data_IF_238571819901
#
_entry.id   IF_238571819901
#
_cell.length_a   1.000
_cell.length_b   1.000
_cell.length_c   1.000
_cell.angle_alpha   90.00
_cell.angle_beta   90.00
_cell.angle_gamma   90.00
#
_symmetry.space_group_name_H-M   'P 1'
#
loop_
_entity.id
_entity.type
_entity.pdbx_description
1 polymer ?
#
# COMPACT_ATOMS: atom_id res chain seq x y z
N UNK A 1 10.56 30.38 13.47
CA UNK A 1 10.45 30.81 13.50
C UNK A 1 9.50 30.52 13.75
N UNK A 2 8.80 30.29 13.49
CA UNK A 2 7.99 29.72 13.59
C UNK A 2 7.55 28.61 14.47
N UNK A 3 7.84 27.67 14.45
CA UNK A 3 7.51 26.50 14.88
C UNK A 3 7.01 26.86 16.33
N UNK A 4 7.21 27.81 16.98
CA UNK A 4 6.92 27.94 17.99
C UNK A 4 5.38 28.28 18.15
N UNK A 5 4.83 28.61 17.25
CA UNK A 5 3.78 29.33 17.20
C UNK A 5 2.56 28.08 17.35
N UNK A 6 2.59 27.07 17.17
CA UNK A 6 2.20 26.07 17.07
C UNK A 6 1.77 26.04 18.82
N UNK A 7 2.56 26.15 19.40
CA UNK A 7 2.60 25.85 20.67
C UNK A 7 1.37 26.18 21.61
N UNK A 8 1.26 24.87 22.28
CA UNK A 8 -0.27 25.30 23.41
C UNK A 8 -1.09 24.98 23.27
N UNK A 9 -2.07 25.41 22.16
CA UNK A 9 -3.30 25.45 21.60
C UNK A 9 -3.92 24.88 20.71
N UNK A 10 -2.62 25.01 19.50
CA UNK A 10 -3.48 24.70 18.30
C UNK A 10 -3.28 23.14 18.31
N UNK A 11 -3.67 21.89 17.32
CA UNK A 11 -3.37 20.80 16.82
C UNK A 11 -2.50 20.87 16.02
N UNK A 12 -1.70 20.00 16.25
CA UNK A 12 -0.35 20.23 15.05
C UNK A 12 -0.30 18.82 14.08
N UNK A 13 0.77 18.72 13.39
CA UNK A 13 0.62 17.01 12.68
C UNK A 13 2.29 16.81 12.32
N UNK A 14 1.92 15.53 12.79
CA UNK A 14 3.01 14.92 13.14
C UNK A 14 3.39 14.23 11.88
N UNK A 15 4.67 14.11 11.21
CA UNK A 15 4.97 13.51 9.92
C UNK A 15 6.31 12.09 10.30
N UNK A 16 5.53 11.43 10.08
CA UNK A 16 5.96 9.90 10.23
C UNK A 16 6.63 9.35 8.83
N UNK A 17 7.21 7.95 9.15
CA UNK A 17 7.57 7.07 8.04
C UNK A 17 6.21 6.74 7.52
N UNK A 18 5.92 6.56 6.13
CA UNK A 18 4.72 5.84 5.45
C UNK A 18 5.02 6.51 4.10
N UNK A 19 3.74 6.14 3.08
CA UNK A 19 3.52 6.98 1.73
C UNK A 19 1.96 6.72 1.75
N UNK A 20 2.09 7.91 0.94
CA UNK A 20 0.64 8.07 0.13
C UNK A 20 0.41 8.16 -1.04
N UNK A 21 -0.87 7.24 -1.71
CA UNK A 21 -0.43 7.54 -3.05
C UNK A 21 -2.34 7.42 -3.36
N UNK A 22 -2.67 7.77 -4.64
CA UNK A 22 -3.87 8.57 -5.05
C UNK A 22 -4.63 7.40 -5.84
N UNK A 23 -4.72 6.14 -4.78
CA UNK A 23 -5.61 5.22 -5.31
C UNK A 23 -6.97 4.93 -3.68
N UNK A 24 -7.89 4.93 -4.48
CA UNK A 24 -8.90 4.49 -3.63
C UNK A 24 -9.74 2.89 -3.05
N UNK A 25 -10.48 3.13 -2.47
CA UNK A 25 -11.23 1.54 -2.30
C UNK A 25 -11.96 1.19 -3.63
N UNK A 26 -11.75 -0.16 -4.07
CA UNK A 26 -12.45 -0.62 -5.00
C UNK A 26 -13.57 -0.69 -5.08
N UNK A 27 -14.35 -1.00 -3.50
CA UNK A 27 -15.77 -0.92 -3.66
C UNK A 27 -15.83 0.01 -2.15
N UNK A 28 -16.74 0.61 -2.29
CA UNK A 28 -17.50 1.42 -0.48
C UNK A 28 -17.69 0.31 -0.06
N UNK A 29 -18.02 -0.92 -0.04
CA UNK A 29 -18.07 -1.25 1.10
C UNK A 29 -17.53 -2.04 1.99
N UNK A 30 -16.01 -1.75 1.49
CA UNK A 30 -15.28 -1.90 2.31
C UNK A 30 -14.64 -0.86 3.62
N UNK A 31 -15.19 0.12 3.45
CA UNK A 31 -15.21 1.16 4.28
C UNK A 31 -16.00 0.71 5.98
N UNK A 32 -15.24 0.95 6.76
CA UNK A 32 -14.86 0.42 8.33
C UNK A 32 -15.42 1.80 8.96
N UNK A 33 -15.30 3.20 8.64
CA UNK A 33 -15.50 4.52 9.28
C UNK A 33 -16.32 4.84 8.60
N UNK A 34 -17.81 4.61 8.84
CA UNK A 34 -19.08 5.57 7.94
C UNK A 34 -19.20 7.09 7.71
N UNK A 35 -18.40 7.95 9.46
CA UNK A 35 -18.09 8.93 9.53
C UNK A 35 -17.41 9.64 8.11
N UNK A 36 -16.48 9.07 8.25
CA UNK A 36 -15.05 9.76 7.40
C UNK A 36 -15.12 9.09 5.98
N UNK A 37 -16.23 7.91 6.10
CA UNK A 37 -16.13 7.43 4.52
C UNK A 37 -14.66 6.48 4.31
N UNK A 38 -14.06 5.64 5.33
CA UNK A 38 -12.85 5.07 5.04
C UNK A 38 -12.96 4.09 5.56
N UNK A 39 -12.10 3.32 4.54
CA UNK A 39 -11.55 1.90 5.53
C UNK A 39 -10.53 2.27 6.08
N UNK A 40 -9.76 1.91 7.76
CA UNK A 40 -9.06 1.72 8.55
C UNK A 40 -8.42 0.29 8.71
N UNK A 41 -7.19 0.11 8.53
CA UNK A 41 -6.67 -1.20 8.77
C UNK A 41 -6.02 -1.30 9.94
N UNK A 42 -5.74 -2.09 11.09
CA UNK A 42 -4.90 -1.90 12.44
C UNK A 42 -3.82 -3.26 11.90
N UNK A 43 -2.23 -2.47 12.01
CA UNK A 43 -1.50 -3.33 11.83
C UNK A 43 -1.62 -4.73 10.93
N UNK A 44 -2.12 -3.95 9.51
CA UNK A 44 -2.59 -5.06 8.16
C UNK A 44 -1.17 -5.74 7.66
N UNK A 45 -1.68 -6.51 7.25
CA UNK A 45 -1.24 -7.31 6.39
C UNK A 45 -1.08 -6.66 4.71
N UNK A 46 -0.41 -6.54 4.36
CA UNK A 46 -0.06 -6.35 3.13
C UNK A 46 0.62 -6.89 1.48
N UNK A 47 -0.48 -7.22 0.89
CA UNK A 47 -0.33 -8.13 -0.35
C UNK A 47 0.37 -7.22 -1.57
N UNK A 48 1.17 -7.09 -2.05
CA UNK A 48 1.56 -6.84 -3.62
C UNK A 48 1.83 -7.57 -4.34
N UNK A 49 1.06 -7.52 -5.74
CA UNK A 49 0.45 -7.90 -6.86
C UNK A 49 0.57 -7.67 -8.27
N UNK A 50 1.19 -7.74 -9.14
CA UNK A 50 1.70 -7.41 -10.03
C UNK A 50 0.48 -7.56 -11.30
N UNK A 51 -0.07 -8.73 -11.02
CA UNK A 51 -1.43 -8.75 -12.37
C UNK A 51 -2.84 -8.39 -11.23
N UNK A 52 -3.51 -8.48 -12.21
CA UNK A 52 -5.23 -8.64 -11.90
C UNK A 52 -5.64 -9.87 -11.21
N UNK A 53 -6.35 -9.50 -10.68
CA UNK A 53 -7.12 -10.93 -9.50
C UNK A 53 -8.40 -10.77 -9.87
N UNK A 54 -9.06 -11.76 -10.37
CA UNK A 54 -10.45 -12.27 -10.97
C UNK A 54 -11.23 -13.21 -10.37
N UNK A 55 -10.29 -14.03 -9.83
CA UNK A 55 -10.72 -15.93 -8.72
C UNK A 55 -10.84 -15.87 -7.51
N UNK A 56 -11.52 -15.64 -7.16
CA UNK A 56 -11.21 -16.02 -5.77
C UNK A 56 -10.34 -17.40 -5.53
N UNK A 57 -10.75 -17.81 -6.07
CA UNK A 57 -9.34 -19.30 -6.04
C UNK A 57 -7.75 -19.36 -5.64
N UNK A 58 -8.05 -18.30 -6.66
CA UNK A 58 -6.68 -17.46 -6.66
C UNK A 58 -5.90 -16.92 -4.92
N UNK A 59 -6.81 -16.32 -4.61
CA UNK A 59 -6.63 -15.50 -3.23
C UNK A 59 -6.70 -16.70 -1.98
N UNK A 60 -6.89 -17.56 -2.54
CA UNK A 60 -7.16 -18.45 -1.32
C UNK A 60 -6.24 -18.65 -0.59
N UNK A 61 -5.01 -19.10 -1.19
CA UNK A 61 -3.68 -19.15 -0.37
C UNK A 61 -3.09 -18.65 0.46
N UNK A 62 -3.64 -16.91 -0.13
CA UNK A 62 -2.98 -15.74 0.87
C UNK A 62 -4.36 -15.84 2.11
N UNK A 63 -5.19 -15.77 1.72
CA UNK A 63 -6.46 -15.20 2.52
C UNK A 63 -6.72 -16.25 3.81
N UNK A 64 -6.43 -17.55 3.58
CA UNK A 64 -7.28 -18.76 4.80
C UNK A 64 -5.71 -18.17 5.89
N UNK A 65 -4.34 -18.36 5.27
CA UNK A 65 -3.39 -17.97 6.65
C UNK A 65 -3.55 -17.06 6.97
N UNK A 66 -3.84 -15.76 6.76
CA UNK A 66 -4.13 -14.18 6.68
C UNK A 66 -5.39 -14.12 7.77
N UNK A 67 -6.52 -15.14 7.28
CA UNK A 67 -7.76 -14.92 8.67
C UNK A 67 -7.47 -15.83 9.66
N UNK A 68 -6.50 -16.77 9.75
CA UNK A 68 -6.02 -17.26 10.81
C UNK A 68 -5.19 -16.80 12.03
N UNK A 69 -4.74 -15.65 11.46
CA UNK A 69 -3.88 -14.30 12.27
C UNK A 69 -4.97 -13.15 13.11
N UNK A 70 -6.56 -13.37 12.71
CA UNK A 70 -7.32 -12.31 12.64
C UNK A 70 -7.02 -11.11 12.25
N UNK A 71 -5.51 -10.56 11.49
CA UNK A 71 -5.12 -9.52 11.12
C UNK A 71 -6.23 -9.00 9.97
N UNK A 72 -6.10 -7.29 9.44
CA UNK A 72 -6.66 -7.16 8.28
C UNK A 72 -5.88 -7.63 7.04
N UNK A 73 -6.38 -7.86 6.21
CA UNK A 73 -5.26 -7.66 4.72
C UNK A 73 -5.75 -6.57 3.86
N UNK A 74 -5.13 -5.72 3.28
CA UNK A 74 -4.57 -5.03 2.30
C UNK A 74 -3.89 -5.85 1.09
N UNK A 75 -5.04 -5.97 -0.30
CA UNK A 75 -4.65 -6.40 -0.96
C UNK A 75 -4.21 -4.94 -2.11
N UNK A 76 -2.73 -4.82 -2.58
CA UNK A 76 -2.42 -3.49 -3.95
C UNK A 76 -2.26 -4.63 -4.80
N UNK A 77 -2.97 -4.63 -5.84
CA UNK A 77 -2.77 -5.10 -7.29
C UNK A 77 -3.07 -4.42 -8.74
N UNK A 78 -2.67 -5.04 -9.71
CA UNK A 78 -2.96 -4.17 -10.80
C UNK A 78 -4.84 -4.00 -11.04
N UNK A 79 -5.40 -4.66 -10.65
CA UNK A 79 -6.76 -4.81 -10.34
C UNK A 79 -7.70 -5.91 -9.16
N UNK A 80 -8.43 -5.95 -9.03
CA UNK A 80 -9.34 -6.83 -8.40
C UNK A 80 -10.53 -6.73 -8.59
N UNK A 81 -10.77 -7.38 -9.58
CA UNK A 81 -12.47 -7.21 -10.38
C UNK A 81 -13.23 -8.92 -10.46
N UNK A 82 -14.66 -9.12 -10.75
CA UNK A 82 -15.39 -10.25 -11.13
C UNK A 82 -15.70 -10.52 -9.56
N UNK A 83 -15.55 -11.95 -9.47
CA UNK A 83 -15.94 -12.31 -8.79
C UNK A 83 -14.81 -12.77 -7.14
N UNK A 84 -13.62 -12.10 -7.76
CA UNK A 84 -13.09 -12.29 -6.54
C UNK A 84 -13.28 -10.94 -5.76
N UNK A 85 -13.64 -9.54 -6.24
CA UNK A 85 -14.03 -8.40 -5.88
C UNK A 85 -15.29 -8.75 -4.45
N UNK A 86 -16.09 -9.47 -5.89
CA UNK A 86 -17.91 -9.91 -4.71
C UNK A 86 -17.37 -10.50 -3.71
N UNK A 87 -16.99 -11.53 -3.89
CA UNK A 87 -16.60 -12.75 -2.84
C UNK A 87 -16.14 -11.87 -1.76
N UNK A 88 -14.80 -11.03 -2.17
CA UNK A 88 -13.82 -10.23 -0.69
C UNK A 88 -15.29 -9.46 0.10
N UNK A 89 -16.17 -8.68 -1.35
CA UNK A 89 -16.84 -7.72 -0.31
C UNK A 89 -18.19 -8.32 0.26
N UNK A 90 -18.66 -9.89 -0.08
CA UNK A 90 -19.52 -10.43 0.78
C UNK A 90 -18.52 -11.34 2.49
N UNK A 91 -17.52 -11.84 2.07
CA UNK A 91 -17.21 -11.75 3.09
C UNK A 91 -16.73 -10.92 4.08
N UNK A 92 -16.34 -9.58 3.89
CA UNK A 92 -15.98 -8.54 4.86
C UNK A 92 -17.15 -7.85 5.33
N UNK A 93 -18.78 -8.20 4.43
CA UNK A 93 -19.77 -7.59 5.25
C UNK A 93 -20.33 -8.51 6.56
N UNK A 94 -19.80 -9.95 5.97
CA UNK A 94 -20.10 -10.81 6.93
C UNK A 94 -19.18 -10.99 8.39
N UNK A 95 -18.41 -9.83 7.90
CA UNK A 95 -17.25 -10.34 9.06
C UNK A 95 -16.22 -11.13 9.17
N UNK A 96 -16.23 -12.17 7.83
CA UNK A 96 -15.04 -13.58 8.46
C UNK A 96 -14.05 -12.66 7.97
N UNK A 97 -13.67 -11.76 6.99
CA UNK A 97 -12.46 -11.06 6.80
C UNK A 97 -12.60 -10.07 6.79
N UNK A 98 -11.18 -8.88 7.34
CA UNK A 98 -11.31 -7.64 7.45
C UNK A 98 -10.32 -7.05 6.44
N UNK A 99 -10.61 -6.78 5.40
CA UNK A 99 -10.21 -6.79 4.39
C UNK A 99 -10.44 -5.44 3.60
N UNK A 100 -9.61 -5.03 2.67
CA UNK A 100 -9.58 -3.71 1.77
C UNK A 100 -8.82 -4.50 0.53
N UNK A 101 -9.23 -3.88 -0.38
CA UNK A 101 -8.80 -4.00 -1.75
C UNK A 101 -8.50 -2.51 -2.77
N UNK A 102 -6.70 -2.25 -3.04
CA UNK A 102 -7.12 -1.20 -3.82
C UNK A 102 -6.23 -1.60 -5.25
N UNK A 103 -6.15 -0.44 -6.14
CA UNK A 103 -5.39 -0.41 -7.01
C UNK A 103 -3.96 -0.45 -7.32
N UNK A 104 -3.09 -0.65 -8.06
CA UNK A 104 -1.65 -0.14 -7.57
C UNK A 104 -1.55 0.91 -8.14
N UNK A 105 -0.60 1.63 -7.85
CA UNK A 105 -0.78 3.28 -8.39
C UNK A 105 0.47 3.25 -9.94
N UNK A 106 0.05 4.23 -10.39
CA UNK A 106 1.25 4.26 -11.76
C UNK A 106 0.27 3.36 -12.91
N UNK A 107 1.12 3.09 -13.82
CA UNK A 107 1.12 2.32 -15.22
C UNK A 107 2.26 1.58 -15.89
N UNK A 108 2.35 0.36 -16.28
CA UNK A 108 3.41 0.15 -17.09
C UNK A 108 4.42 -0.24 -16.36
N UNK A 109 5.47 -0.25 -16.43
CA UNK A 109 7.13 -0.40 -15.65
C UNK A 109 6.77 0.61 -14.41
N UNK A 110 6.18 1.91 -14.48
CA UNK A 110 6.27 2.88 -13.35
C UNK A 110 5.59 2.04 -12.22
N UNK A 111 4.57 1.42 -12.60
CA UNK A 111 3.46 0.60 -11.51
C UNK A 111 4.80 -0.22 -10.77
N UNK A 112 5.24 -1.04 -11.48
CA UNK A 112 6.10 -1.83 -11.18
C UNK A 112 7.07 -1.35 -9.79
N UNK A 113 7.62 -0.24 -10.45
CA UNK A 113 8.62 0.56 -9.87
C UNK A 113 8.10 0.90 -8.61
N UNK A 114 6.69 1.59 -8.53
CA UNK A 114 5.93 2.31 -7.39
C UNK A 114 5.30 0.75 -6.40
N UNK A 115 4.92 -0.51 -7.15
CA UNK A 115 4.96 -1.53 -6.25
C UNK A 115 6.35 -1.93 -5.49
N UNK A 116 7.27 -1.77 -5.62
CA UNK A 116 9.16 -2.38 -5.41
C UNK A 116 8.91 -1.32 -4.29
N UNK A 117 9.05 0.33 -4.64
CA UNK A 117 9.16 0.97 -3.61
C UNK A 117 7.89 0.77 -2.11
N UNK A 118 6.77 0.48 -2.54
CA UNK A 118 5.72 -0.12 -1.32
C UNK A 118 6.35 -1.28 -0.64
N UNK A 119 6.98 -1.88 -1.51
CA UNK A 119 7.02 -3.44 -0.84
C UNK A 119 8.07 -3.27 0.32
N UNK A 120 9.40 -2.06 -0.11
CA UNK A 120 10.71 -2.01 0.63
C UNK A 120 10.25 -1.08 1.89
N UNK A 121 8.99 -0.08 1.64
CA UNK A 121 8.92 0.78 2.84
C UNK A 121 7.91 0.00 3.89
N UNK A 122 7.16 -0.95 3.33
CA UNK A 122 6.51 -2.24 4.35
C UNK A 122 7.28 -3.41 4.70
N UNK A 123 8.18 -3.97 4.37
CA UNK A 123 9.23 -5.24 4.47
C UNK A 123 8.03 -6.43 3.92
N UNK A 124 7.85 -6.01 2.56
CA UNK A 124 6.94 -7.11 1.54
C UNK A 124 8.10 -7.71 0.18
N UNK A 125 7.06 -8.31 -0.35
CA UNK A 125 7.53 -8.50 -1.60
C UNK A 125 6.90 -8.60 -2.75
N UNK A 126 7.32 -7.94 -4.07
CA UNK A 126 6.00 -7.44 -4.96
C UNK A 126 6.13 -9.51 -5.39
N UNK A 127 4.51 -9.79 -5.40
CA UNK A 127 4.39 -10.98 -5.90
C UNK A 127 4.45 -10.80 -7.56
N UNK A 128 5.40 -11.94 -8.04
CA UNK A 128 5.57 -11.43 -9.66
C UNK A 128 5.88 -12.66 -9.96
N UNK A 129 5.37 -13.20 -10.68
CA UNK A 129 5.37 -14.42 -12.04
C UNK A 129 6.84 -14.42 -12.53
N UNK A 130 7.28 -13.23 -12.75
CA UNK A 130 8.32 -13.14 -14.10
C UNK A 130 9.75 -13.36 -13.00
N UNK A 131 9.60 -12.79 -11.56
CA UNK A 131 10.41 -13.13 -10.61
C UNK A 131 10.64 -14.49 -10.04
N UNK A 132 9.29 -15.17 -10.24
CA UNK A 132 8.61 -16.44 -10.05
C UNK A 132 7.79 -17.24 -8.71
N UNK A 133 7.33 -15.74 -8.48
CA UNK A 133 6.43 -16.01 -6.93
C UNK A 133 5.10 -15.83 -7.33
N UNK A 134 4.33 -16.81 -6.97
CA UNK A 134 3.08 -16.62 -7.62
C UNK A 134 2.28 -16.79 -6.17
N UNK A 135 0.96 -16.31 -6.36
CA UNK A 135 0.22 -16.41 -5.05
C UNK A 135 -0.05 -17.76 -4.38
N UNK A 136 0.25 -18.95 -5.17
CA UNK A 136 -0.41 -20.16 -4.68
C UNK A 136 0.70 -20.40 -3.51
N UNK A 137 2.17 -19.86 -3.85
CA UNK A 137 3.38 -20.28 -2.90
C UNK A 137 3.53 -18.85 -2.15
N UNK A 138 2.67 -17.69 -1.90
CA UNK A 138 2.74 -16.91 -1.34
C UNK A 138 2.76 -17.04 0.49
N UNK A 139 3.46 -16.58 1.48
CA UNK A 139 4.03 -17.01 2.79
C UNK A 139 3.42 -16.01 3.57
N UNK A 140 3.11 -15.76 4.73
CA UNK A 140 3.22 -14.69 5.31
C UNK A 140 4.53 -13.92 5.92
N UNK A 141 5.16 -14.07 5.63
CA UNK A 141 6.60 -13.52 5.92
C UNK A 141 6.78 -12.48 4.51
N UNK A 142 6.56 -13.18 3.35
CA UNK A 142 6.53 -12.18 1.78
C UNK A 142 5.42 -11.12 1.92
N UNK A 143 4.57 -10.74 2.68
CA UNK A 143 3.29 -10.31 2.87
C UNK A 143 4.08 -9.12 3.53
N UNK A 144 3.70 -7.43 3.29
CA UNK A 144 4.26 -6.10 3.69
C UNK A 144 3.38 -6.47 4.93
N UNK A 145 3.85 -5.19 6.21
CA UNK A 145 3.10 -4.73 7.33
C UNK A 145 3.03 -2.71 7.68
N UNK A 146 2.38 -2.68 8.16
CA UNK A 146 2.59 -1.49 8.80
C UNK A 146 1.82 -1.35 10.08
N UNK A 147 1.47 0.20 10.53
CA UNK A 147 0.85 0.24 11.76
C UNK A 147 -0.66 0.20 11.26
N UNK A 148 -1.04 1.41 10.65
CA UNK A 148 -2.26 1.56 9.71
C UNK A 148 -2.14 1.41 8.71
N UNK A 149 -3.40 1.37 8.14
CA UNK A 149 -3.53 1.84 6.32
C UNK A 149 -4.92 2.24 6.46
N UNK A 150 -4.85 3.45 6.13
CA UNK A 150 -6.61 4.25 6.16
C UNK A 150 -6.36 4.27 4.29
N UNK A 151 -7.99 4.13 3.81
CA UNK A 151 -8.18 3.90 2.40
C UNK A 151 -9.02 5.00 2.49
N UNK A 152 -9.55 5.88 1.66
CA UNK A 152 -10.87 6.64 1.25
C UNK A 152 -10.96 6.64 0.25
N UNK A 153 -11.80 7.28 -0.76
CA UNK A 153 -12.39 6.85 -2.21
C UNK A 153 -11.50 7.66 -2.83
N UNK A 154 -10.33 8.49 -2.86
CA UNK A 154 -9.54 8.59 -3.79
C UNK A 154 -7.74 8.25 -3.23
N UNK A 155 -7.71 7.93 -1.90
CA UNK A 155 -6.16 7.82 -0.97
C UNK A 155 -6.07 6.61 -0.26
N UNK A 156 -5.15 6.34 -0.88
CA UNK A 156 -4.39 4.99 0.24
C UNK A 156 -3.42 5.96 0.82
N UNK A 157 -3.39 5.72 2.48
CA UNK A 157 -2.04 6.74 3.46
C UNK A 157 -1.63 5.08 4.16
N UNK A 158 -0.11 4.21 4.21
CA UNK A 158 -0.01 3.96 4.64
C UNK A 158 1.14 4.61 5.90
N UNK A 159 0.92 3.81 7.23
CA UNK A 159 1.48 4.75 7.94
C UNK A 159 2.46 3.82 8.99
N UNK A 160 3.81 4.33 9.26
CA UNK A 160 4.38 3.08 9.64
C UNK A 160 4.24 1.83 9.05
N UNK A 161 5.36 2.19 8.03
CA UNK A 161 5.46 0.43 7.38
C UNK A 161 7.39 -0.16 8.42
N UNK A 162 6.54 -1.79 8.16
CA UNK A 162 7.29 -2.32 8.62
C UNK A 162 9.13 -2.42 7.94
N UNK A 163 8.90 -1.43 7.03
CA UNK A 163 10.29 -1.94 6.13
C UNK A 163 12.02 -1.49 6.79
N UNK A 164 12.72 -2.29 6.27
CA UNK A 164 14.10 -1.93 6.67
C UNK A 164 14.33 -0.61 6.21
N UNK A 165 14.62 0.40 7.23
CA UNK A 165 15.08 1.81 7.32
C UNK A 165 16.24 1.93 6.14
N UNK A 166 17.68 1.14 6.16
CA UNK A 166 18.43 0.84 5.62
C UNK A 166 18.01 0.77 4.17
N UNK A 167 16.98 -0.19 3.75
CA UNK A 167 16.79 -0.61 2.51
C UNK A 167 15.88 0.70 2.06
N UNK A 168 15.42 1.47 2.98
CA UNK A 168 14.44 2.28 2.40
C UNK A 168 14.98 3.69 2.33
N UNK A 169 16.71 3.70 2.92
CA UNK A 169 17.81 4.64 2.00
C UNK A 169 18.15 4.19 1.07
N UNK A 170 18.54 2.84 0.64
CA UNK A 170 19.03 2.55 -0.25
C UNK A 170 18.66 3.29 -1.56
N UNK A 171 17.11 2.59 -1.75
CA UNK A 171 16.08 2.94 -2.51
C UNK A 171 15.85 4.50 -2.64
N UNK A 172 15.95 5.00 -1.71
CA UNK A 172 16.13 6.39 -1.84
C UNK A 172 17.58 7.09 -2.91
N UNK A 173 18.09 6.26 -2.49
CA UNK A 173 19.81 6.93 -3.32
C UNK A 173 19.75 6.35 -4.30
N UNK A 174 18.58 5.00 -4.72
CA UNK A 174 18.89 4.69 -6.01
C UNK A 174 18.03 5.07 -7.32
N UNK A 175 16.85 5.83 -6.24
CA UNK A 175 15.87 6.83 -7.35
C UNK A 175 16.81 8.61 -7.48
N UNK A 176 17.51 8.44 -6.51
CA UNK A 176 18.49 10.14 -6.76
C UNK A 176 19.38 9.96 -7.74
N UNK A 177 19.96 8.75 -8.04
CA UNK A 177 20.73 8.88 -8.90
C UNK A 177 19.99 8.31 -10.62
N UNK A 178 18.98 7.84 -10.12
CA UNK A 178 18.19 7.71 -11.34
C UNK A 178 17.72 9.25 -12.25
N UNK A 179 17.30 9.59 -10.95
CA UNK A 179 17.04 11.65 -11.77
C UNK A 179 18.09 12.35 -12.39
N UNK A 180 19.64 11.86 -11.59
CA UNK A 180 20.34 12.46 -12.09
C UNK A 180 21.38 12.13 -13.53
N UNK A 181 20.87 11.15 -13.60
CA UNK A 181 21.25 10.31 -15.41
C UNK A 181 20.11 10.71 -16.19
N UNK A 182 18.51 10.64 -15.91
CA UNK A 182 17.62 10.27 -17.12
C UNK A 182 17.75 11.94 -17.60
N UNK A 183 17.48 11.71 -19.17
CA UNK A 183 17.54 12.92 -20.02
C UNK A 183 16.17 13.16 -20.59
N UNK A 184 14.93 12.75 -20.07
CA UNK A 184 13.45 12.56 -20.20
C UNK A 184 13.11 13.57 -19.05
N UNK A 185 12.23 14.86 -19.33
CA UNK A 185 12.29 15.74 -18.38
C UNK A 185 10.86 15.29 -17.66
N UNK A 186 10.05 14.40 -18.50
CA UNK A 186 8.82 13.47 -17.79
C UNK A 186 9.48 12.42 -16.64
N UNK A 187 10.75 11.85 -17.29
CA UNK A 187 10.64 10.44 -16.60
C UNK A 187 11.03 10.99 -15.06
N UNK A 188 12.18 12.49 -14.76
CA UNK A 188 12.55 12.98 -14.12
C UNK A 188 11.38 13.31 -13.10
N UNK A 189 10.24 14.17 -13.52
CA UNK A 189 9.49 14.36 -12.94
C UNK A 189 8.58 13.08 -12.09
N UNK A 190 8.48 11.99 -12.66
CA UNK A 190 7.96 11.20 -12.17
C UNK A 190 8.95 10.61 -11.39
N UNK A 191 10.27 10.41 -11.36
CA UNK A 191 10.88 9.71 -10.27
C UNK A 191 11.08 10.58 -9.02
N UNK A 192 11.16 12.16 -9.54
CA UNK A 192 10.85 13.03 -8.18
C UNK A 192 9.28 12.74 -7.34
N UNK A 193 8.44 12.33 -8.22
CA UNK A 193 7.28 12.40 -7.41
C UNK A 193 7.52 10.45 -6.45
N UNK A 194 8.05 9.58 -7.24
CA UNK A 194 8.90 8.89 -6.40
C UNK A 194 9.41 8.55 -5.29
N UNK A 195 9.85 10.02 -5.38
CA UNK A 195 11.27 9.93 -4.48
C UNK A 195 10.47 11.07 -3.33
N UNK A 196 9.72 11.58 -3.36
CA UNK A 196 8.82 12.23 -2.79
C UNK A 196 7.92 11.37 -1.72
N UNK A 197 7.20 10.61 -2.20
CA UNK A 197 6.17 9.77 -1.36
C UNK A 197 7.11 8.91 -0.63
N UNK A 198 8.19 8.26 -1.20
CA UNK A 198 9.06 7.22 -0.18
C UNK A 198 9.91 8.36 0.81
N UNK A 199 10.32 9.35 0.72
CA UNK A 199 11.15 10.08 1.82
C UNK A 199 10.62 10.86 2.09
N UNK A 200 9.73 11.45 2.28
CA UNK A 200 8.83 12.36 2.60
C UNK A 200 7.74 11.95 3.81
N UNK A 201 7.11 11.09 3.74
CA UNK A 201 6.53 10.52 4.95
C UNK A 201 5.36 10.93 4.95
N UNK A 202 4.50 11.11 5.90
CA UNK A 202 2.91 11.23 5.43
C UNK A 202 2.67 12.10 7.03
N UNK A 203 1.70 13.06 6.86
CA UNK A 203 1.38 13.45 7.80
C UNK A 203 0.26 12.72 8.41
N UNK A 204 0.21 12.68 9.88
CA UNK A 204 -0.79 12.28 11.05
C UNK A 204 -1.52 13.25 12.05
N UNK A 205 -2.91 13.63 12.02
CA UNK A 205 -3.17 14.12 13.03
C UNK A 205 -3.35 13.54 14.71
#
# INVERSE_FOLDING_TARGET
>A
ITVEEAKGTETYVDVVEGMQFDRGFLSPYFVTNSEKMSAELDSPYILLFDKKISNMKDLLPVLEPVAQTGKPLLIIAEDVDGEALATLVVNKLRGALKIAAVKAPGFGDRRKAMLEDIAILTGGTVISEERGFTLENTTLDMLGTAETVTIDKDNTTVVNGSGDSDMIKARVGQIKSQIETTTSDYDKEKLQERLAKLAGGVAVL
#
